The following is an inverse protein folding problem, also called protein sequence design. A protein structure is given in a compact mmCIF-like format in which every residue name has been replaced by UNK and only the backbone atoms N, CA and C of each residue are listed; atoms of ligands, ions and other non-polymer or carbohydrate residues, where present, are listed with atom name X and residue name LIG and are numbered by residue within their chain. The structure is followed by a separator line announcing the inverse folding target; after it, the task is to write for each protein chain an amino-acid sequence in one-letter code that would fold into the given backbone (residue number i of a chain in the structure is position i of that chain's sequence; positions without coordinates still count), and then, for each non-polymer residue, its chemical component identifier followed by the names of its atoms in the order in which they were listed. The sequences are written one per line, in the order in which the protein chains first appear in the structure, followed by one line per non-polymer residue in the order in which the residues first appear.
data_IF_984797048931
#
_entry.id   IF_984797048931
#
_cell.length_a   1.000
_cell.length_b   1.000
_cell.length_c   1.000
_cell.angle_alpha   90.00
_cell.angle_beta   90.00
_cell.angle_gamma   90.00
#
_symmetry.space_group_name_H-M   'P 1'
#
loop_
_entity.id
_entity.type
_entity.pdbx_description
1 polymer ?
#
# COMPACT_ATOMS: atom_id res chain seq x y z
N UNK A 1 27.49 -20.32 10.83
CA UNK A 1 26.54 -19.54 9.71
C UNK A 1 26.49 -18.26 10.23
N UNK A 2 27.08 -17.35 9.83
CA UNK A 2 26.24 -15.63 9.50
C UNK A 2 25.01 -16.19 8.74
N UNK A 3 23.75 -15.82 9.04
CA UNK A 3 22.97 -15.68 7.81
C UNK A 3 23.17 -14.18 7.78
N UNK A 4 23.76 -13.94 7.03
CA UNK A 4 23.28 -12.60 6.00
C UNK A 4 22.29 -12.39 6.28
N UNK A 5 22.08 -11.23 6.70
CA UNK A 5 20.96 -10.42 7.27
C UNK A 5 20.44 -9.49 5.75
N UNK A 6 18.91 -10.03 5.25
CA UNK A 6 18.40 -9.95 4.33
C UNK A 6 18.83 -7.98 4.38
N UNK A 7 19.01 -6.97 3.25
CA UNK A 7 19.12 -6.30 3.31
C UNK A 7 17.52 -5.37 3.08
N UNK A 8 16.98 -5.20 3.92
CA UNK A 8 15.39 -4.68 3.80
C UNK A 8 15.39 -3.28 3.19
N UNK A 9 14.84 -3.50 1.93
CA UNK A 9 14.52 -2.12 1.04
C UNK A 9 13.44 -1.05 2.18
N UNK A 10 14.14 0.00 2.45
CA UNK A 10 13.38 1.32 2.72
C UNK A 10 13.17 2.12 2.57
N UNK A 11 12.14 2.96 2.16
CA UNK A 11 12.70 4.23 1.86
C UNK A 11 11.42 4.92 3.14
N UNK A 12 11.97 5.92 3.32
CA UNK A 12 11.35 7.27 3.95
C UNK A 12 10.72 7.97 3.61
N UNK A 13 9.21 8.19 4.78
CA UNK A 13 8.73 9.54 3.62
C UNK A 13 8.94 11.04 3.94
N UNK A 14 8.88 11.05 2.60
CA UNK A 14 8.74 12.47 2.67
C UNK A 14 7.52 13.36 1.72
N UNK A 15 7.31 14.49 2.58
CA UNK A 15 6.39 15.34 2.43
C UNK A 15 5.11 14.46 2.08
N UNK A 16 3.72 14.33 1.32
CA UNK A 16 2.77 13.70 1.14
C UNK A 16 2.95 12.49 0.51
N UNK A 17 4.02 11.80 0.06
CA UNK A 17 4.63 10.98 -1.03
C UNK A 17 4.07 9.56 -0.31
N UNK A 18 3.22 9.66 0.51
CA UNK A 18 2.94 7.64 1.35
C UNK A 18 2.93 6.77 0.41
N UNK A 19 2.03 6.98 -0.70
CA UNK A 19 1.78 5.95 -1.60
C UNK A 19 3.31 5.57 -2.35
N UNK A 20 3.92 6.40 -2.86
CA UNK A 20 4.85 6.07 -3.68
C UNK A 20 5.99 5.20 -2.61
N UNK A 21 6.24 5.40 -1.50
CA UNK A 21 6.97 4.86 -0.46
C UNK A 21 6.32 3.54 -0.34
N UNK A 22 5.49 3.90 0.40
CA UNK A 22 4.44 2.20 0.66
C UNK A 22 4.68 1.19 -0.67
N UNK A 23 4.55 1.77 -2.12
CA UNK A 23 4.39 1.04 -2.93
C UNK A 23 6.12 0.37 -3.28
N UNK A 24 7.28 1.34 -3.55
CA UNK A 24 8.68 0.94 -3.41
C UNK A 24 9.33 0.37 -2.64
N UNK A 25 8.42 0.33 -1.01
CA UNK A 25 8.57 -0.51 0.14
C UNK A 25 8.01 -1.93 0.17
N UNK A 26 6.94 -2.08 -0.82
CA UNK A 26 6.17 -3.52 -1.19
C UNK A 26 6.68 -4.45 -1.99
N UNK A 27 7.82 -3.22 -2.71
CA UNK A 27 8.45 -4.01 -3.84
C UNK A 27 9.56 -4.83 -3.90
N UNK A 28 10.63 -4.02 -2.65
CA UNK A 28 11.55 -3.92 -2.22
C UNK A 28 12.73 -3.30 -2.55
N UNK A 29 12.29 -2.49 -3.86
CA UNK A 29 13.05 -1.91 -4.98
C UNK A 29 12.65 -0.39 -4.72
N UNK A 30 14.59 -0.08 -4.75
CA UNK A 30 14.57 1.89 -5.35
C UNK A 30 13.63 1.88 -6.94
N UNK A 31 13.23 3.16 -6.68
CA UNK A 31 12.40 4.01 -7.48
C UNK A 31 12.00 2.79 -8.79
N UNK A 32 11.16 1.94 -8.29
CA UNK A 32 10.35 1.08 -8.88
C UNK A 32 9.04 1.52 -9.42
N UNK A 33 8.86 2.49 -8.48
CA UNK A 33 7.68 3.79 -8.96
C UNK A 33 8.65 5.13 -8.75
N UNK A 34 8.44 6.18 -8.78
CA UNK A 34 8.78 7.32 -9.18
C UNK A 34 7.66 8.16 -9.22
N UNK A 35 7.77 9.68 -8.43
CA UNK A 35 6.45 10.90 -8.68
C UNK A 35 6.19 10.75 -10.31
N UNK A 36 6.86 10.82 -11.20
CA UNK A 36 6.85 11.15 -12.48
C UNK A 36 5.79 9.78 -13.39
N UNK A 37 6.27 8.35 -12.63
CA UNK A 37 5.06 7.38 -13.19
C UNK A 37 4.01 7.63 -12.68
N UNK A 38 3.63 7.72 -11.13
CA UNK A 38 2.27 7.76 -10.44
C UNK A 38 1.70 9.12 -10.90
N UNK A 39 2.47 10.17 -11.07
CA UNK A 39 2.03 11.39 -11.79
C UNK A 39 1.21 10.76 -13.54
N UNK A 40 1.77 10.06 -14.29
CA UNK A 40 1.40 10.05 -15.91
C UNK A 40 0.09 9.13 -15.12
N UNK A 41 0.26 7.71 -14.35
CA UNK A 41 -0.88 7.48 -14.04
C UNK A 41 -2.47 7.70 -13.49
N UNK A 42 -1.73 8.77 -12.55
CA UNK A 42 -3.16 9.56 -12.00
C UNK A 42 -3.60 10.22 -13.48
N UNK A 43 -2.99 10.95 -14.18
CA UNK A 43 -3.29 11.82 -15.18
C UNK A 43 -4.11 10.63 -16.29
N UNK A 44 -3.60 9.16 -16.30
CA UNK A 44 -4.35 8.35 -17.47
C UNK A 44 -5.87 8.13 -16.87
N UNK A 45 -6.18 7.78 -15.31
CA UNK A 45 -6.62 7.55 -14.86
C UNK A 45 -7.85 8.99 -15.05
N UNK A 46 -7.31 10.04 -14.74
CA UNK A 46 -8.55 11.28 -15.35
C UNK A 46 -8.83 11.74 -16.78
N UNK A 47 -7.94 11.16 -17.49
CA UNK A 47 -8.18 10.95 -18.95
C UNK A 47 -9.10 9.54 -19.81
N UNK A 48 -9.61 8.88 -18.66
CA UNK A 48 -10.22 7.91 -18.88
C UNK A 48 -11.68 8.02 -18.31
N UNK A 49 -11.86 8.37 -17.44
CA UNK A 49 -13.07 8.82 -16.54
C UNK A 49 -14.40 9.66 -17.92
N UNK A 50 -15.22 8.24 -17.93
CA UNK A 50 -16.90 8.94 -18.47
C UNK A 50 -17.51 10.39 -18.11
N UNK A 51 -16.75 10.55 -17.00
CA UNK A 51 -17.74 11.59 -16.59
C UNK A 51 -17.02 13.32 -17.03
N UNK A 52 -16.50 13.48 -17.45
CA UNK A 52 -15.13 14.26 -18.34
C UNK A 52 -15.98 15.65 -18.76
N UNK A 53 -17.32 15.62 -19.31
CA UNK A 53 -17.93 16.74 -18.98
C UNK A 53 -18.26 18.16 -18.33
N UNK A 54 -18.08 17.65 -17.05
CA UNK A 54 -18.22 18.28 -15.95
C UNK A 54 -16.64 19.81 -15.26
N UNK A 55 -15.57 19.32 -16.38
CA UNK A 55 -14.44 19.64 -15.45
C UNK A 55 -14.12 20.96 -15.94
N UNK A 56 -13.79 22.08 -15.07
CA UNK A 56 -13.74 23.18 -15.37
C UNK A 56 -12.06 23.41 -15.29
N UNK A 57 -11.28 24.56 -15.06
CA UNK A 57 -10.09 24.88 -15.39
C UNK A 57 -9.35 24.90 -13.80
N UNK A 58 -10.40 24.99 -12.44
CA UNK A 58 -9.84 24.88 -11.36
C UNK A 58 -9.50 23.43 -11.10
N UNK A 59 -10.60 22.47 -11.72
CA UNK A 59 -10.60 21.32 -11.40
C UNK A 59 -9.33 20.79 -11.76
N UNK A 60 -8.49 21.22 -12.69
CA UNK A 60 -7.42 20.84 -13.22
C UNK A 60 -6.17 20.49 -11.89
N UNK A 61 -6.55 21.86 -11.12
CA UNK A 61 -5.60 21.83 -10.45
C UNK A 61 -6.17 21.07 -8.90
N UNK A 62 -7.26 20.85 -8.22
CA UNK A 62 -7.57 19.68 -7.62
C UNK A 62 -8.09 18.38 -8.55
N UNK A 63 -7.47 17.53 -8.77
CA UNK A 63 -7.54 16.40 -9.41
C UNK A 63 -8.58 15.39 -8.78
N UNK A 64 -9.94 14.90 -9.10
CA UNK A 64 -10.49 13.99 -8.59
C UNK A 64 -10.03 12.65 -8.22
N UNK A 65 -8.73 12.41 -8.18
CA UNK A 65 -7.70 11.70 -7.75
C UNK A 65 -6.51 11.17 -7.39
N UNK A 66 -6.09 13.03 -7.50
CA UNK A 66 -4.90 13.48 -6.82
C UNK A 66 -4.32 15.32 -7.02
N UNK A 67 -3.79 15.32 -5.69
CA UNK A 67 -3.29 16.71 -5.50
C UNK A 67 -1.90 17.07 -5.66
N UNK A 68 -1.57 17.23 -7.30
CA UNK A 68 -0.25 17.16 -7.40
C UNK A 68 0.83 17.98 -6.88
N UNK A 69 0.61 18.84 -6.39
CA UNK A 69 0.86 19.73 -5.65
C UNK A 69 1.66 19.28 -4.15
N UNK A 70 1.29 18.27 -3.68
CA UNK A 70 1.43 17.34 -1.96
C UNK A 70 1.86 15.77 -2.67
N UNK A 71 1.36 15.20 -3.51
CA UNK A 71 1.67 14.10 -3.24
C UNK A 71 0.81 12.80 -2.86
N UNK A 72 -0.66 13.46 -2.26
CA UNK A 72 -1.71 12.73 -1.60
C UNK A 72 -2.18 11.54 -3.21
N UNK A 73 -1.74 10.79 -3.88
CA UNK A 73 -2.15 9.58 -4.94
C UNK A 73 -3.64 8.99 -3.78
N UNK A 74 -4.55 8.90 -4.71
CA UNK A 74 -5.85 7.77 -3.97
C UNK A 74 -5.37 6.39 -4.23
N UNK A 75 -6.56 5.28 -3.82
CA UNK A 75 -6.85 4.43 -4.77
C UNK A 75 -6.77 3.95 -6.04
N UNK A 76 -7.09 4.48 -6.55
CA UNK A 76 -6.96 4.34 -8.38
C UNK A 76 -5.62 4.03 -8.75
N UNK A 77 -5.24 5.47 -8.27
CA UNK A 77 -3.56 5.33 -8.45
C UNK A 77 -2.97 4.19 -7.85
N UNK A 78 -3.24 3.91 -6.72
CA UNK A 78 -2.38 2.59 -6.15
C UNK A 78 -2.87 1.13 -7.03
N UNK A 79 -3.98 1.37 -7.45
CA UNK A 79 -4.83 -0.14 -8.06
C UNK A 79 -4.07 -0.17 -9.45
N UNK A 80 -3.84 1.42 -10.23
CA UNK A 80 -3.40 0.97 -11.46
C UNK A 80 -2.05 0.51 -11.56
N UNK A 81 -1.33 1.25 -10.63
CA UNK A 81 0.06 0.99 -10.60
C UNK A 81 0.44 -0.52 -9.73
N UNK A 82 -0.42 -1.40 -9.06
CA UNK A 82 -0.28 -2.86 -9.48
C UNK A 82 -0.32 -3.55 -10.40
N UNK A 83 -1.42 -3.26 -11.20
CA UNK A 83 -1.79 -4.34 -12.34
C UNK A 83 -1.00 -3.73 -13.31
N UNK A 84 -0.28 -2.56 -13.44
CA UNK A 84 1.14 -2.30 -14.71
C UNK A 84 2.10 -3.17 -13.87
N UNK A 85 1.89 -3.60 -12.68
CA UNK A 85 3.17 -4.93 -12.10
C UNK A 85 2.20 -6.36 -12.22
N UNK A 86 1.63 -6.56 -12.65
CA UNK A 86 0.43 -7.75 -13.06
C UNK A 86 0.36 -8.43 -11.50
N UNK A 87 -0.17 -7.31 -10.70
CA UNK A 87 -0.65 -7.89 -9.53
C UNK A 87 -1.90 -7.07 -9.64
N UNK A 88 -2.67 -8.06 -8.73
CA UNK A 88 -4.10 -7.98 -8.29
C UNK A 88 -4.44 -7.46 -6.84
N UNK A 89 -5.44 -6.59 -6.95
CA UNK A 89 -5.90 -6.25 -5.37
C UNK A 89 -7.06 -6.17 -4.47
N UNK A 90 -7.26 -7.22 -3.76
CA UNK A 90 -8.63 -7.60 -3.12
C UNK A 90 -8.68 -6.72 -2.21
N UNK A 91 -10.08 -6.40 -1.62
CA UNK A 91 -10.26 -5.24 -0.64
C UNK A 91 -10.97 -6.06 0.57
N UNK A 92 -10.25 -6.29 1.52
CA UNK A 92 -10.51 -7.33 2.94
C UNK A 92 -11.50 -6.56 3.19
N UNK A 93 -12.44 -7.54 3.66
CA UNK A 93 -13.96 -7.52 4.10
C UNK A 93 -14.03 -6.75 5.66
N UNK A 94 -13.84 -5.94 5.81
CA UNK A 94 -13.77 -5.66 7.56
C UNK A 94 -14.68 -5.84 8.29
N UNK A 95 -16.23 -6.78 7.97
CA UNK A 95 -16.78 -7.25 8.97
C UNK A 95 -16.25 -8.52 9.15
N UNK A 96 -15.14 -9.26 8.49
CA UNK A 96 -14.25 -10.40 9.21
C UNK A 96 -13.16 -9.52 10.10
N UNK A 97 -12.38 -10.65 11.08
CA UNK A 97 -11.30 -10.38 11.49
C UNK A 97 -10.10 -11.04 10.52
N UNK A 98 -8.91 -10.17 11.02
CA UNK A 98 -7.72 -10.51 10.19
C UNK A 98 -7.71 -12.23 9.85
N UNK A 99 -8.01 -12.94 11.31
CA UNK A 99 -7.96 -14.55 10.87
C UNK A 99 -8.49 -14.68 9.54
N UNK A 100 -9.31 -14.56 8.77
CA UNK A 100 -9.39 -14.72 7.39
C UNK A 100 -8.59 -14.68 6.38
N UNK A 101 -7.37 -13.72 6.73
CA UNK A 101 -6.40 -13.53 6.10
C UNK A 101 -5.23 -14.73 5.89
N UNK A 102 -5.00 -15.17 4.94
CA UNK A 102 -3.92 -16.12 4.07
C UNK A 102 -1.97 -15.99 4.84
N UNK A 103 -1.71 -15.57 5.65
CA UNK A 103 -0.43 -14.80 5.80
C UNK A 103 0.70 -15.88 5.37
N UNK A 104 0.32 -17.38 5.39
CA UNK A 104 1.26 -18.36 5.16
C UNK A 104 1.66 -18.69 3.10
N UNK A 105 2.93 -18.74 2.94
CA UNK A 105 3.22 -18.70 1.82
C UNK A 105 3.82 -20.06 2.46
N UNK A 106 2.96 -21.19 2.00
CA UNK A 106 3.32 -23.25 2.27
C UNK A 106 3.77 -23.12 0.66
N UNK A 107 5.10 -23.49 0.93
CA UNK A 107 5.54 -24.20 -0.27
C UNK A 107 5.13 -25.42 -0.93
N UNK A 108 4.15 -25.58 -0.38
CA UNK A 108 3.64 -27.26 -0.68
C UNK A 108 2.73 -26.84 -1.76
N UNK A 109 2.48 -26.73 -2.94
CA UNK A 109 1.71 -27.27 -3.91
C UNK A 109 0.08 -26.64 -4.71
N UNK A 110 -0.31 -25.71 -4.26
CA UNK A 110 -1.11 -25.00 -4.40
C UNK A 110 -1.14 -24.01 -5.37
N UNK A 111 -1.26 -23.93 -6.58
CA UNK A 111 -1.05 -23.10 -7.57
C UNK A 111 -2.29 -21.84 -7.24
N UNK A 112 -2.63 -21.57 -6.05
CA UNK A 112 -4.32 -20.64 -5.80
C UNK A 112 -2.86 -19.02 -5.88
N UNK A 113 -3.11 -18.13 -6.79
CA UNK A 113 -2.30 -16.92 -6.48
C UNK A 113 -1.65 -16.49 -4.58
N UNK A 114 -0.38 -16.68 -4.60
CA UNK A 114 0.51 -16.12 -3.55
C UNK A 114 0.16 -14.91 -3.34
N UNK A 115 -0.23 -14.89 -2.41
CA UNK A 115 0.07 -13.80 -1.49
C UNK A 115 0.94 -12.63 -1.92
N UNK A 116 1.49 -11.64 -2.34
CA UNK A 116 2.11 -10.78 -2.41
C UNK A 116 2.34 -9.84 -1.55
N UNK A 117 1.69 -9.07 -1.07
CA UNK A 117 1.78 -8.64 0.42
C UNK A 117 -0.03 -7.63 0.80
N UNK A 118 0.77 -6.58 1.31
CA UNK A 118 -0.28 -6.12 2.11
C UNK A 118 -0.22 -4.55 2.19
N UNK A 119 -1.49 -3.89 1.47
CA UNK A 119 -0.98 -2.73 1.64
C UNK A 119 -2.42 -1.70 2.40
N UNK A 120 -2.34 -0.78 3.46
CA UNK A 120 -2.94 -0.37 4.41
C UNK A 120 -3.43 1.02 4.28
N UNK A 121 -4.42 1.42 4.32
CA UNK A 121 -5.02 3.00 4.22
C UNK A 121 -5.46 3.01 5.91
N UNK A 122 -4.95 3.76 6.66
CA UNK A 122 -4.65 3.98 8.26
C UNK A 122 -5.18 5.56 8.53
N UNK A 123 -6.02 5.59 9.18
CA UNK A 123 -5.96 7.23 9.96
C UNK A 123 -5.07 7.64 10.44
N UNK A 124 -4.73 8.82 10.40
CA UNK A 124 -3.74 9.50 10.88
C UNK A 124 -3.98 10.98 11.96
N UNK A 125 -4.02 10.90 12.67
CA UNK A 125 -4.63 12.45 13.57
C UNK A 125 -3.52 13.19 14.11
N UNK A 126 -3.25 14.43 13.88
CA UNK A 126 -2.50 14.94 14.56
C UNK A 126 -3.08 16.48 14.83
N UNK A 127 -2.34 16.79 15.90
CA UNK A 127 -2.88 18.22 17.04
C UNK A 127 -4.20 18.39 17.49
N UNK A 128 -3.91 16.93 18.44
CA UNK A 128 -5.23 16.27 18.95
C UNK A 128 -6.27 15.82 18.64
N UNK A 129 -6.42 15.69 17.56
CA UNK A 129 -7.69 15.23 16.49
C UNK A 129 -8.33 16.04 15.41
N UNK A 130 -7.74 17.32 15.34
CA UNK A 130 -8.20 18.72 14.65
C UNK A 130 -7.64 18.24 13.33
N UNK A 131 -6.23 17.46 13.00
CA UNK A 131 -6.25 17.15 11.83
C UNK A 131 -6.65 15.40 11.60
N UNK A 132 -7.31 15.42 10.32
CA UNK A 132 -7.74 14.34 9.86
C UNK A 132 -7.28 14.10 8.54
N UNK A 133 -6.09 12.57 8.73
CA UNK A 133 -5.63 12.28 7.32
C UNK A 133 -5.53 11.07 7.22
N UNK A 134 -5.35 10.47 5.97
CA UNK A 134 -4.70 9.15 5.66
C UNK A 134 -3.56 8.94 5.14
N UNK A 135 -3.14 7.45 5.55
CA UNK A 135 -1.77 7.36 5.53
C UNK A 135 -1.61 5.68 4.63
N UNK A 136 -0.92 5.57 3.97
CA UNK A 136 -0.40 4.19 3.01
C UNK A 136 0.65 3.43 3.36
N UNK A 137 0.47 2.33 3.90
CA UNK A 137 1.29 1.41 4.69
C UNK A 137 1.65 0.52 3.85
N UNK A 138 2.77 -0.17 3.57
CA UNK A 138 3.00 -1.91 3.11
C UNK A 138 3.51 -2.66 4.16
N UNK A 139 3.29 -3.97 4.07
CA UNK A 139 3.91 -4.59 5.00
C UNK A 139 3.79 -5.99 3.81
N UNK A 140 5.10 -6.65 4.33
CA UNK A 140 5.71 -7.31 3.35
C UNK A 140 6.24 -8.61 4.11
N UNK A 141 6.09 -10.16 3.60
CA UNK A 141 6.78 -10.79 4.02
C UNK A 141 8.15 -11.34 3.48
N UNK A 142 9.43 -11.18 3.69
CA UNK A 142 10.44 -11.14 3.32
C UNK A 142 11.18 -11.96 3.71
N UNK A 143 11.65 -13.51 3.07
CA UNK A 143 12.33 -14.29 3.55
C UNK A 143 11.91 -15.31 4.41
N UNK A 144 10.67 -14.68 4.40
CA UNK A 144 9.50 -15.79 5.89
C UNK A 144 8.98 -14.96 7.21
N UNK A 145 9.42 -13.88 7.15
CA UNK A 145 9.75 -12.86 8.25
C UNK A 145 8.51 -11.89 7.62
N UNK A 146 7.55 -11.34 8.10
CA UNK A 146 6.24 -10.09 7.91
C UNK A 146 6.96 -8.84 8.76
N UNK A 147 7.23 -7.57 8.01
CA UNK A 147 7.62 -6.32 8.67
C UNK A 147 6.44 -5.60 8.12
N UNK A 148 6.59 -4.24 8.93
CA UNK A 148 5.53 -3.21 8.92
C UNK A 148 7.16 -1.99 8.13
N UNK A 149 6.49 -1.54 6.80
CA UNK A 149 7.63 -1.07 5.88
C UNK A 149 6.69 0.54 6.33
N UNK A 150 5.94 0.98 6.90
CA UNK A 150 5.57 1.99 7.02
C UNK A 150 6.57 3.09 7.08
N UNK A 151 6.66 3.91 6.09
CA UNK A 151 7.98 4.93 5.57
C UNK A 151 7.80 6.01 6.69
N UNK A 152 6.83 6.22 7.41
CA UNK A 152 7.48 7.43 8.50
C UNK A 152 8.05 6.34 9.56
N UNK A 153 8.24 5.37 9.82
CA UNK A 153 9.54 4.51 10.58
C UNK A 153 11.02 4.78 10.32
N UNK A 154 11.51 5.02 11.32
CA UNK A 154 13.31 5.11 11.13
C UNK A 154 13.80 3.81 10.16
N UNK A 155 12.92 2.75 10.21
CA UNK A 155 13.91 1.25 10.18
C UNK A 155 12.67 0.71 9.98
N UNK A 156 12.58 -0.75 9.22
CA UNK A 156 11.78 -1.63 8.95
C UNK A 156 11.48 -2.60 10.51
N UNK A 157 9.99 -2.85 10.43
CA UNK A 157 9.84 -3.64 12.15
C UNK A 157 9.28 -4.56 11.83
N UNK A 158 10.00 -5.98 12.26
CA UNK A 158 9.74 -7.04 12.41
C UNK A 158 8.67 -7.46 12.88
N UNK A 159 7.84 -8.43 12.50
CA UNK A 159 6.65 -9.00 13.47
C UNK A 159 7.53 -10.09 13.79
N UNK A 160 6.82 -10.61 15.39
CA UNK A 160 7.42 -12.32 15.83
C UNK A 160 6.95 -12.99 14.73
N UNK A 161 5.38 -13.01 14.35
CA UNK A 161 4.78 -13.72 14.31
C UNK A 161 3.57 -13.49 13.44
N UNK A 162 3.08 -14.72 12.72
CA UNK A 162 1.64 -14.38 12.05
C UNK A 162 0.66 -14.03 12.28
N UNK A 163 0.31 -14.12 14.11
CA UNK A 163 -0.46 -14.02 15.11
C UNK A 163 -0.41 -12.57 15.56
N UNK A 164 1.03 -12.19 15.77
CA UNK A 164 1.18 -10.22 15.78
C UNK A 164 0.83 -9.88 14.49
N UNK A 165 1.01 -10.28 13.14
CA UNK A 165 0.65 -9.61 12.28
C UNK A 165 -1.16 -9.61 12.10
N UNK A 166 -1.77 -10.09 12.26
CA UNK A 166 -2.84 -10.67 12.68
C UNK A 166 -3.89 -9.73 13.44
N UNK A 167 -3.09 -9.62 14.88
CA UNK A 167 -3.81 -8.57 15.85
C UNK A 167 -3.20 -7.42 15.41
N UNK A 168 -2.47 -6.93 14.73
CA UNK A 168 -1.89 -5.53 13.90
C UNK A 168 -2.87 -5.08 13.15
N UNK A 169 -3.64 -5.41 12.86
CA UNK A 169 -4.44 -5.73 11.04
C UNK A 169 -5.55 -5.44 12.00
N UNK A 170 -6.22 -6.71 12.85
CA UNK A 170 -7.39 -6.39 13.80
C UNK A 170 -7.72 -5.26 14.00
N UNK A 171 -6.39 -4.29 14.80
CA UNK A 171 -6.39 -3.03 15.63
C UNK A 171 -7.04 -2.07 14.29
N UNK A 172 -5.79 -2.21 12.80
CA UNK A 172 -6.13 -0.91 11.79
C UNK A 172 -7.61 -1.07 11.17
N UNK A 173 -8.50 -2.49 11.77
CA UNK A 173 -9.73 -2.47 10.74
C UNK A 173 -10.32 -2.07 11.98
N UNK A 174 -9.95 -1.98 13.34
CA UNK A 174 -10.76 -1.41 14.50
C UNK A 174 -10.84 0.11 14.53
N UNK A 175 -9.66 0.95 13.81
CA UNK A 175 -9.36 2.27 13.90
C UNK A 175 -10.32 2.40 12.19
N UNK A 176 -10.98 2.48 12.31
CA UNK A 176 -11.05 2.40 10.40
C UNK A 176 -10.43 2.24 8.91
N UNK A 177 -9.48 1.73 9.41
CA UNK A 177 -8.52 1.34 8.20
C UNK A 177 -8.62 0.38 7.51
N UNK A 178 -8.28 0.65 6.53
CA UNK A 178 -8.62 -0.36 5.05
C UNK A 178 -7.39 -1.45 4.87
N UNK A 179 -7.62 -2.66 4.51
CA UNK A 179 -6.98 -3.47 4.55
C UNK A 179 -6.79 -4.28 2.91
N UNK A 180 -5.75 -3.68 2.26
CA UNK A 180 -6.18 -4.23 0.85
C UNK A 180 -4.93 -5.61 0.47
N UNK A 181 -5.32 -6.43 0.46
CA UNK A 181 -4.35 -8.10 -0.31
C UNK A 181 -4.02 -7.65 -1.56
N UNK A 182 -2.51 -7.71 -1.92
CA UNK A 182 -1.69 -7.46 -3.06
C UNK A 182 -1.69 -9.14 -3.79
N UNK A 183 -2.22 -9.15 -4.75
CA UNK A 183 -1.95 -10.51 -5.16
C UNK A 183 -0.86 -10.75 -6.27
N UNK A 184 -0.30 -11.94 -6.24
CA UNK A 184 0.73 -12.40 -7.59
C UNK A 184 -0.85 -12.76 -8.69
N UNK A 185 -0.16 -11.96 -10.17
CA UNK A 185 -1.33 -12.91 -10.57
C UNK A 185 -1.33 -14.24 -10.77
N UNK A 186 -2.07 -15.40 -11.28
CA UNK A 186 -1.50 -16.74 -11.81
C UNK A 186 -1.13 -16.55 -13.19
N UNK A 187 0.07 -17.33 -13.21
CA UNK A 187 0.81 -17.78 -14.17
C UNK A 187 0.18 -18.38 -15.27
#
# INVERSE_FOLDING_TARGET
MEFDNPQIYHERQRLQFCLLHALNNLFQRKDEFTRASLDAIAQKLVLDDPNKQNWTPFSVVFKPHHNSLTGNYDINVLIAALEEKGKTVVWHDRRNGASSIHLENHSNGSEDSKLFGIVLNVQVRRYAGLWKSRHWVALRNICGVWYNLDSDLREPMAFQDADEVRAFLDYIIGQDGEVLLVMNEKE
#
